data_IF_429138926458
#
_entry.id   IF_429138926458
#
_cell.length_a   1.000
_cell.length_b   1.000
_cell.length_c   1.000
_cell.angle_alpha   90.00
_cell.angle_beta   90.00
_cell.angle_gamma   90.00
#
_symmetry.space_group_name_H-M   'P 1'
#
loop_
_entity.id
_entity.type
_entity.pdbx_description
1 polymer ?
#
# COMPACT_ATOMS: atom_id res chain seq x y z
N UNK A 1 16.48 13.53 -17.00
CA UNK A 1 15.97 12.21 -16.17
C UNK A 1 14.45 12.55 -16.18
N UNK A 2 13.42 12.05 -16.39
CA UNK A 2 12.15 11.99 -16.45
C UNK A 2 11.71 11.52 -14.96
N UNK A 3 10.83 11.57 -14.35
CA UNK A 3 10.33 10.20 -13.38
C UNK A 3 9.08 10.30 -13.25
N UNK A 4 9.05 8.89 -13.28
CA UNK A 4 7.34 8.39 -13.55
C UNK A 4 6.96 7.78 -12.30
N UNK A 5 5.98 7.80 -11.81
CA UNK A 5 5.42 6.91 -10.73
C UNK A 5 4.80 5.50 -11.40
N UNK A 6 4.88 4.54 -10.66
CA UNK A 6 4.42 3.34 -11.36
C UNK A 6 3.48 2.76 -10.35
N UNK A 7 2.78 1.80 -10.29
CA UNK A 7 1.64 1.14 -9.69
C UNK A 7 1.45 -0.03 -10.00
N UNK A 8 1.40 -1.11 -9.36
CA UNK A 8 0.68 -2.22 -9.32
C UNK A 8 -0.26 -2.56 -8.22
N UNK A 9 -1.73 -2.69 -8.98
CA UNK A 9 -2.81 -2.87 -8.12
C UNK A 9 -3.11 -4.24 -7.33
N UNK A 10 -3.63 -4.62 -5.81
CA UNK A 10 -3.95 -5.93 -6.25
C UNK A 10 -5.55 -5.88 -5.78
N UNK A 11 -6.12 -6.35 -6.64
CA UNK A 11 -8.09 -6.45 -6.74
C UNK A 11 -8.00 -7.63 -5.88
N UNK A 12 -8.53 -7.14 -4.91
CA UNK A 12 -9.84 -8.35 -3.91
C UNK A 12 -10.99 -8.60 -4.46
N UNK A 13 -11.78 -9.51 -4.54
CA UNK A 13 -13.10 -9.89 -4.89
C UNK A 13 -13.41 -11.12 -4.49
N UNK A 14 -15.09 -11.10 -4.35
CA UNK A 14 -15.86 -12.41 -3.93
C UNK A 14 -16.30 -12.73 -5.16
N UNK A 15 -16.10 -14.43 -5.21
CA UNK A 15 -16.97 -14.69 -6.20
C UNK A 15 -18.31 -15.75 -5.99
N UNK A 16 -19.79 -15.27 -6.17
CA UNK A 16 -21.35 -15.78 -5.97
C UNK A 16 -21.72 -16.63 -7.19
N UNK A 17 -21.72 -17.93 -6.66
CA UNK A 17 -22.88 -18.90 -7.96
C UNK A 17 -24.15 -17.83 -8.24
N UNK A 18 -24.29 -17.78 -9.44
CA UNK A 18 -25.03 -17.13 -10.06
C UNK A 18 -26.52 -17.64 -9.85
N UNK A 19 -27.06 -18.54 -9.20
CA UNK A 19 -28.30 -18.77 -8.65
C UNK A 19 -28.46 -18.10 -7.40
N UNK A 20 -27.54 -18.42 -6.34
CA UNK A 20 -27.36 -17.67 -5.50
C UNK A 20 -27.86 -16.11 -5.53
N UNK A 21 -26.95 -15.49 -6.25
CA UNK A 21 -26.85 -14.50 -6.47
C UNK A 21 -28.38 -13.60 -6.59
N UNK A 22 -29.11 -14.32 -7.77
CA UNK A 22 -30.28 -13.72 -8.36
C UNK A 22 -31.23 -14.49 -6.98
N UNK A 23 -31.03 -15.38 -5.78
CA UNK A 23 -31.99 -15.76 -4.65
C UNK A 23 -31.97 -14.53 -3.90
N UNK A 24 -31.16 -13.69 -3.46
CA UNK A 24 -30.77 -12.64 -2.71
C UNK A 24 -30.98 -11.50 -3.52
N UNK A 25 -32.19 -10.77 -3.20
CA UNK A 25 -32.54 -9.46 -3.50
C UNK A 25 -31.46 -8.32 -3.30
N UNK A 26 -31.06 -8.62 -1.72
CA UNK A 26 -30.19 -7.33 -1.04
C UNK A 26 -28.63 -7.33 -1.96
N UNK A 27 -28.14 -8.80 -2.23
CA UNK A 27 -26.95 -8.64 -3.13
C UNK A 27 -27.19 -8.02 -4.38
N UNK A 28 -28.20 -8.31 -4.92
CA UNK A 28 -28.75 -7.81 -6.28
C UNK A 28 -28.83 -6.69 -6.34
N UNK A 29 -29.32 -5.75 -5.44
CA UNK A 29 -29.40 -4.54 -5.43
C UNK A 29 -28.50 -3.77 -4.80
N UNK A 30 -27.41 -4.01 -3.96
CA UNK A 30 -26.84 -3.17 -3.05
C UNK A 30 -25.54 -3.78 -3.21
N UNK A 31 -24.98 -5.02 -3.51
CA UNK A 31 -23.74 -5.82 -3.44
C UNK A 31 -23.46 -6.48 -2.17
N UNK A 32 -24.33 -5.97 -1.68
CA UNK A 32 -23.96 -7.12 -0.01
C UNK A 32 -25.02 -7.16 0.53
N UNK A 33 -25.07 -8.25 1.92
CA UNK A 33 -26.16 -9.01 2.40
C UNK A 33 -26.20 -7.72 3.36
N UNK A 34 -27.48 -7.81 3.80
CA UNK A 34 -28.36 -6.85 5.02
C UNK A 34 -29.26 -7.64 5.91
N UNK A 35 -29.50 -8.85 5.38
CA UNK A 35 -30.26 -9.53 6.65
C UNK A 35 -29.94 -11.16 6.26
N UNK A 36 -30.25 -12.20 6.97
CA UNK A 36 -29.73 -13.35 7.06
C UNK A 36 -29.10 -14.34 8.14
N UNK A 37 -29.04 -15.15 8.11
CA UNK A 37 -28.03 -15.87 8.96
C UNK A 37 -26.63 -16.04 8.72
N UNK A 38 -25.78 -15.79 9.67
CA UNK A 38 -24.36 -16.18 10.00
C UNK A 38 -24.29 -17.60 8.79
N UNK A 39 -23.39 -18.21 8.10
CA UNK A 39 -23.01 -18.79 6.95
C UNK A 39 -22.21 -19.92 8.59
N UNK A 40 -22.18 -21.12 7.68
CA UNK A 40 -21.54 -22.28 9.05
C UNK A 40 -20.32 -22.50 8.38
N UNK A 41 -19.60 -21.95 7.58
CA UNK A 41 -18.35 -21.51 7.89
C UNK A 41 -17.36 -20.31 7.85
N UNK A 42 -16.75 -20.27 9.01
CA UNK A 42 -16.22 -18.44 9.00
C UNK A 42 -14.40 -18.83 8.07
N UNK A 43 -14.20 -18.04 9.24
CA UNK A 43 -12.46 -17.99 8.46
C UNK A 43 -11.24 -18.89 9.94
N UNK A 44 -12.05 -19.92 10.54
CA UNK A 44 -11.33 -20.67 11.34
C UNK A 44 -10.08 -20.85 10.39
N UNK A 45 -8.39 -20.71 11.25
CA UNK A 45 -7.60 -21.03 11.15
C UNK A 45 -6.89 -20.87 9.80
N UNK A 46 -7.92 -19.76 8.91
CA UNK A 46 -7.40 -19.30 7.58
C UNK A 46 -7.67 -20.27 6.19
N UNK A 47 -8.15 -21.27 6.72
CA UNK A 47 -8.08 -22.76 5.62
C UNK A 47 -8.28 -22.64 4.07
N UNK A 48 -9.46 -21.47 3.74
CA UNK A 48 -9.40 -20.98 3.04
C UNK A 48 -8.51 -20.76 1.97
N UNK A 49 -7.22 -19.67 2.68
CA UNK A 49 -6.63 -19.22 2.25
C UNK A 49 -5.11 -19.52 1.61
N UNK A 50 -5.04 -20.84 2.42
CA UNK A 50 -3.95 -21.96 2.51
C UNK A 50 -4.69 -22.90 1.75
N UNK A 51 -5.52 -22.90 1.11
CA UNK A 51 -6.57 -23.92 1.00
C UNK A 51 -6.06 -24.16 -0.89
N UNK A 52 -6.71 -24.79 -1.86
CA UNK A 52 -6.83 -25.33 -3.28
C UNK A 52 -7.90 -24.76 -3.93
N UNK A 53 -7.82 -24.12 -5.06
CA UNK A 53 -8.78 -23.36 -5.67
C UNK A 53 -9.44 -23.86 -6.24
N UNK A 54 -10.39 -23.92 -6.12
CA UNK A 54 -11.85 -24.72 -6.24
C UNK A 54 -11.52 -24.48 -8.06
N UNK A 55 -11.74 -25.92 -8.89
CA UNK A 55 -11.34 -26.36 -10.38
C UNK A 55 -12.77 -24.84 -11.24
N UNK A 56 -13.94 -25.20 -10.83
CA UNK A 56 -14.76 -24.07 -11.60
C UNK A 56 -14.44 -22.88 -11.21
N UNK A 57 -13.78 -21.99 -10.16
CA UNK A 57 -12.75 -20.99 -9.49
C UNK A 57 -11.69 -20.80 -11.38
N UNK A 58 -10.82 -21.89 -10.83
CA UNK A 58 -9.61 -22.08 -11.36
C UNK A 58 -10.18 -21.81 -13.12
N UNK A 59 -10.95 -22.43 -13.56
CA UNK A 59 -11.46 -22.26 -14.87
C UNK A 59 -12.44 -20.77 -15.28
N UNK A 60 -12.70 -19.82 -14.73
CA UNK A 60 -12.89 -18.34 -14.58
C UNK A 60 -11.75 -17.54 -14.44
N UNK A 61 -11.00 -18.19 -13.41
CA UNK A 61 -9.69 -17.26 -13.54
C UNK A 61 -8.32 -17.34 -14.87
N UNK A 62 -8.54 -18.78 -15.47
CA UNK A 62 -7.59 -18.89 -16.47
C UNK A 62 -8.43 -18.25 -17.77
N UNK A 63 -9.34 -18.19 -17.69
CA UNK A 63 -10.17 -17.11 -19.01
C UNK A 63 -10.25 -16.17 -18.73
N UNK A 64 -10.23 -15.26 -17.40
CA UNK A 64 -10.19 -14.32 -17.28
C UNK A 64 -9.06 -13.13 -17.17
N UNK A 65 -7.88 -14.26 -17.04
CA UNK A 65 -6.51 -14.06 -17.20
C UNK A 65 -5.85 -13.58 -18.35
N UNK A 66 -6.44 -14.98 -19.87
CA UNK A 66 -6.56 -14.91 -20.87
C UNK A 66 -7.00 -13.43 -21.67
N UNK A 67 -8.31 -13.47 -21.38
CA UNK A 67 -9.06 -11.94 -21.76
C UNK A 67 -8.15 -10.84 -21.44
N UNK A 68 -7.48 -10.70 -20.28
CA UNK A 68 -6.51 -9.50 -19.68
C UNK A 68 -5.31 -9.38 -20.33
N UNK A 69 -4.88 -10.93 -21.09
CA UNK A 69 -3.26 -10.90 -21.59
C UNK A 69 -3.34 -10.63 -23.18
N UNK A 70 -4.70 -10.29 -23.72
CA UNK A 70 -4.72 -10.17 -25.16
C UNK A 70 -5.19 -8.68 -25.06
N UNK A 71 -5.82 -8.09 -24.30
CA UNK A 71 -5.58 -6.22 -24.10
C UNK A 71 -4.26 -5.91 -24.01
N UNK A 72 -3.21 -6.80 -23.18
CA UNK A 72 -1.52 -5.99 -22.76
C UNK A 72 -2.17 -5.81 -21.03
N UNK A 73 -3.26 -6.19 -20.57
CA UNK A 73 -2.85 -6.46 -18.58
C UNK A 73 -2.26 -7.41 -18.33
N UNK A 74 -1.14 -7.33 -17.46
CA UNK A 74 0.07 -8.43 -17.97
C UNK A 74 -0.23 -8.98 -16.00
N UNK A 75 -1.87 -9.48 -15.86
CA UNK A 75 -1.60 -10.47 -14.75
C UNK A 75 -0.82 -11.18 -14.50
N UNK A 76 -0.29 -11.17 -12.97
CA UNK A 76 1.00 -12.30 -12.66
C UNK A 76 0.49 -13.14 -12.01
N UNK A 77 -0.48 -12.71 -10.77
CA UNK A 77 -0.92 -13.39 -9.52
C UNK A 77 -2.60 -13.77 -9.52
N UNK A 78 -2.95 -14.96 -8.92
CA UNK A 78 -4.38 -15.30 -8.50
C UNK A 78 -4.34 -16.12 -6.96
N UNK A 79 -4.82 -16.23 -6.07
CA UNK A 79 -5.18 -16.72 -5.09
C UNK A 79 -6.37 -16.91 -4.27
N UNK A 80 -6.46 -17.87 -3.11
CA UNK A 80 -7.58 -17.46 -2.12
C UNK A 80 -6.91 -16.42 -1.30
N UNK A 81 -8.16 -15.36 -0.72
CA UNK A 81 -8.17 -14.91 -0.11
C UNK A 81 -8.24 -15.30 1.29
N UNK A 82 -8.67 -14.26 2.69
CA UNK A 82 -9.06 -15.07 3.84
C UNK A 82 -10.45 -15.78 3.86
N UNK A 83 -11.52 -14.65 3.49
CA UNK A 83 -12.95 -15.40 3.64
C UNK A 83 -13.33 -16.22 2.54
N UNK A 84 -14.55 -17.09 2.76
CA UNK A 84 -14.63 -17.95 2.18
C UNK A 84 -15.35 -17.35 0.75
N UNK A 85 -14.67 -18.46 -0.50
CA UNK A 85 -15.13 -17.66 -2.10
C UNK A 85 -14.71 -15.86 -2.48
N UNK A 86 -13.76 -15.56 -1.21
CA UNK A 86 -13.07 -14.26 -1.44
C UNK A 86 -11.34 -15.00 -2.07
N UNK A 87 -11.00 -13.95 -3.44
CA UNK A 87 -9.82 -14.11 -3.79
C UNK A 87 -9.34 -12.85 -4.74
N UNK A 88 -8.17 -12.85 -5.15
CA UNK A 88 -7.33 -11.86 -5.22
C UNK A 88 -6.59 -12.24 -6.46
N UNK A 89 -6.35 -11.19 -7.20
CA UNK A 89 -5.71 -10.76 -8.67
C UNK A 89 -4.60 -9.67 -8.82
N UNK A 90 -3.21 -9.72 -8.80
CA UNK A 90 -2.45 -8.63 -8.65
C UNK A 90 -1.56 -8.40 -10.45
N UNK A 91 -1.40 -7.33 -11.09
CA UNK A 91 -0.60 -7.63 -11.92
C UNK A 91 1.11 -7.21 -12.15
N UNK A 92 2.07 -7.38 -13.18
CA UNK A 92 3.17 -6.60 -12.54
C UNK A 92 2.68 -5.44 -12.86
N UNK A 93 3.46 -4.63 -12.54
CA UNK A 93 3.42 -2.74 -12.24
C UNK A 93 3.72 -2.33 -13.41
N UNK A 94 3.23 -1.50 -13.88
CA UNK A 94 3.33 -0.61 -14.75
C UNK A 94 3.61 1.04 -14.64
N UNK A 95 3.25 1.66 -15.56
CA UNK A 95 3.53 3.20 -15.48
C UNK A 95 1.65 3.86 -14.70
N UNK A 96 2.13 4.55 -13.96
CA UNK A 96 0.53 4.79 -12.81
C UNK A 96 -0.91 4.82 -13.48
N UNK A 97 -0.64 5.90 -14.67
CA UNK A 97 -2.19 6.12 -15.83
C UNK A 97 -2.68 4.51 -15.97
N UNK A 98 -1.44 3.96 -16.74
CA UNK A 98 -1.76 2.67 -17.55
C UNK A 98 -2.39 1.86 -17.04
N UNK A 99 -1.69 1.77 -15.46
CA UNK A 99 -2.04 0.51 -14.66
C UNK A 99 -3.56 0.99 -14.14
N UNK A 100 -3.84 1.95 -14.11
CA UNK A 100 -5.28 3.01 -13.38
C UNK A 100 -6.10 2.09 -14.74
N UNK A 101 -5.80 2.43 -15.83
CA UNK A 101 -6.73 2.12 -17.15
C UNK A 101 -7.34 0.72 -16.73
N UNK A 102 -5.65 -0.08 -17.14
CA UNK A 102 -5.47 -1.51 -17.07
C UNK A 102 -6.69 -1.99 -16.11
N UNK A 103 -6.98 -1.64 -14.83
CA UNK A 103 -7.68 -1.92 -13.54
C UNK A 103 -8.85 -1.67 -13.34
N UNK A 104 -9.29 -0.32 -14.22
CA UNK A 104 -10.80 -0.63 -15.02
C UNK A 104 -11.61 -1.62 -15.98
N UNK A 105 -10.13 -1.93 -16.77
CA UNK A 105 -11.07 -2.77 -17.98
C UNK A 105 -10.92 -4.58 -17.31
N UNK A 106 -9.99 -4.43 -16.22
CA UNK A 106 -10.09 -6.12 -15.68
C UNK A 106 -11.34 -6.04 -15.22
N UNK A 107 -11.79 -5.00 -14.17
CA UNK A 107 -12.75 -4.86 -13.33
C UNK A 107 -14.25 -5.26 -14.59
N UNK A 108 -14.17 -4.79 -15.36
CA UNK A 108 -15.45 -4.95 -16.48
C UNK A 108 -14.75 -6.79 -17.25
N UNK A 109 -14.12 -6.77 -17.32
CA UNK A 109 -13.04 -8.53 -18.23
C UNK A 109 -14.10 -9.44 -16.98
N UNK A 110 -13.36 -9.10 -15.13
CA UNK A 110 -13.90 -10.05 -14.85
C UNK A 110 -15.35 -10.39 -14.61
N UNK A 111 -15.83 -9.61 -14.81
CA UNK A 111 -17.62 -9.41 -14.40
C UNK A 111 -18.47 -10.22 -15.82
N UNK A 112 -17.67 -10.45 -17.28
CA UNK A 112 -18.45 -9.91 -18.52
C UNK A 112 -17.97 -11.99 -17.98
N UNK A 113 -16.51 -12.04 -17.75
CA UNK A 113 -16.56 -13.78 -17.76
C UNK A 113 -16.88 -14.53 -16.74
N UNK A 114 -16.99 -13.76 -15.36
CA UNK A 114 -17.78 -14.13 -14.37
C UNK A 114 -19.32 -15.19 -14.76
N UNK A 115 -19.95 -14.37 -15.31
CA UNK A 115 -21.05 -14.90 -16.02
C UNK A 115 -20.90 -15.91 -17.16
N UNK A 116 -20.31 -16.53 -18.12
CA UNK A 116 -20.08 -17.43 -18.93
C UNK A 116 -19.63 -18.73 -18.41
N UNK A 117 -19.25 -18.51 -16.52
CA UNK A 117 -19.10 -19.78 -15.61
C UNK A 117 -20.14 -19.32 -14.89
N UNK A 118 -21.32 -18.82 -14.89
CA UNK A 118 -22.10 -18.82 -14.11
C UNK A 118 -21.27 -18.68 -12.35
N UNK A 119 -21.01 -17.13 -13.27
CA UNK A 119 -20.36 -16.83 -11.64
C UNK A 119 -20.78 -15.15 -11.44
N UNK A 120 -21.02 -14.63 -10.34
CA UNK A 120 -21.31 -13.37 -9.78
C UNK A 120 -19.74 -12.86 -9.43
N UNK A 121 -19.40 -11.15 -9.55
CA UNK A 121 -18.10 -11.14 -8.89
C UNK A 121 -18.89 -9.58 -8.08
N UNK A 122 -18.44 -9.80 -6.74
CA UNK A 122 -19.08 -8.70 -6.08
C UNK A 122 -17.67 -7.68 -5.83
N UNK A 123 -17.88 -6.78 -6.33
CA UNK A 123 -16.66 -5.49 -6.15
C UNK A 123 -16.91 -4.78 -5.07
N UNK A 124 -18.05 -4.85 -3.52
CA UNK A 124 -18.09 -4.27 -2.80
C UNK A 124 -17.34 -4.43 -1.38
N UNK A 125 -16.60 -3.78 -1.06
CA UNK A 125 -15.84 -3.53 -0.13
C UNK A 125 -16.55 -4.33 1.12
N UNK A 126 -17.58 -4.78 1.39
CA UNK A 126 -17.80 -5.71 2.61
C UNK A 126 -19.19 -6.23 2.45
N UNK A 127 -18.92 -7.13 1.44
CA UNK A 127 -20.37 -7.85 0.77
C UNK A 127 -21.43 -9.13 1.83
N UNK A 128 -20.04 -9.13 3.04
CA UNK A 128 -20.42 -9.95 4.07
C UNK A 128 -20.32 -9.55 5.35
N UNK A 129 -20.73 -9.37 6.69
CA UNK A 129 -21.06 -9.24 7.55
C UNK A 129 -20.05 -10.29 8.06
N UNK A 130 -19.02 -10.10 9.33
CA UNK A 130 -18.52 -10.69 10.44
C UNK A 130 -16.67 -11.45 9.74
N UNK A 131 -16.98 -10.83 8.27
CA UNK A 131 -15.86 -11.62 7.66
C UNK A 131 -14.84 -11.07 7.17
N UNK A 132 -14.09 -11.26 6.55
CA UNK A 132 -12.62 -10.46 5.71
C UNK A 132 -13.21 -9.59 4.17
N UNK A 133 -13.37 -7.98 4.40
CA UNK A 133 -13.59 -7.43 3.66
C UNK A 133 -12.44 -7.09 2.43
N UNK A 134 -12.62 -6.71 1.25
CA UNK A 134 -11.96 -6.36 -0.12
C UNK A 134 -11.40 -5.42 -0.50
N UNK A 135 -10.10 -5.09 -0.31
CA UNK A 135 -9.20 -3.96 -0.83
C UNK A 135 -9.08 -4.15 -2.22
N UNK A 136 -8.27 -2.79 -2.80
CA UNK A 136 -7.96 -2.69 -4.21
C UNK A 136 -6.13 -2.02 -3.34
N UNK A 137 -5.37 -2.78 -3.25
CA UNK A 137 -4.02 -2.17 -2.55
C UNK A 137 -3.22 -2.04 -3.26
N UNK A 138 -2.63 -0.27 -3.24
CA UNK A 138 -2.38 0.08 -4.49
C UNK A 138 -0.26 -0.03 -4.04
N UNK A 139 0.11 -0.78 -4.50
CA UNK A 139 1.89 -0.48 -4.75
C UNK A 139 2.38 0.38 -5.35
N UNK A 140 2.48 1.37 -5.01
CA UNK A 140 2.87 2.74 -5.65
C UNK A 140 4.64 2.56 -5.13
N UNK A 141 4.89 3.49 -6.48
CA UNK A 141 6.35 3.62 -6.42
C UNK A 141 6.80 4.98 -7.57
N UNK A 142 8.28 5.13 -7.46
CA UNK A 142 8.82 6.43 -8.32
C UNK A 142 9.97 5.97 -9.27
N UNK A 143 10.03 5.67 -10.49
CA UNK A 143 10.85 5.47 -11.22
C UNK A 143 11.71 6.26 -12.20
N UNK A 144 12.81 6.14 -12.76
CA UNK A 144 13.65 7.18 -13.80
C UNK A 144 12.88 6.34 -14.95
N UNK A 145 12.87 7.10 -16.02
CA UNK A 145 12.48 6.36 -17.28
C UNK A 145 13.93 5.66 -17.78
N UNK A 146 15.14 5.08 -16.96
CA UNK A 146 16.35 4.62 -17.54
C UNK A 146 15.71 3.19 -16.40
N UNK A 147 14.59 3.25 -15.43
CA UNK A 147 14.21 1.79 -14.86
C UNK A 147 15.17 2.28 -13.47
N UNK A 148 15.19 3.15 -13.06
CA UNK A 148 15.83 3.09 -11.74
C UNK A 148 14.73 3.43 -10.36
N UNK A 149 14.84 2.87 -9.67
CA UNK A 149 13.82 2.86 -8.66
C UNK A 149 14.30 3.71 -7.58
N UNK A 150 13.51 4.77 -7.03
CA UNK A 150 14.00 6.17 -6.49
C UNK A 150 13.88 5.22 -5.11
N UNK A 151 12.96 4.91 -4.51
CA UNK A 151 12.28 4.57 -3.40
C UNK A 151 13.31 3.00 -3.12
N UNK A 152 14.02 2.37 -3.51
CA UNK A 152 15.04 1.62 -3.27
C UNK A 152 15.75 1.89 -2.89
N UNK A 153 16.33 1.37 -1.40
CA UNK A 153 17.26 1.52 -0.19
C UNK A 153 18.45 1.51 -0.58
N UNK A 154 18.60 -0.12 -1.46
CA UNK A 154 19.84 -0.78 -1.62
C UNK A 154 20.40 -1.24 -0.43
N UNK A 155 21.71 -1.61 -0.55
CA UNK A 155 22.33 -2.37 0.46
C UNK A 155 22.89 -1.30 2.06
N UNK A 156 22.97 -0.07 1.48
CA UNK A 156 23.13 0.73 3.50
C UNK A 156 22.38 1.48 2.72
N UNK A 157 21.32 1.96 3.36
CA UNK A 157 19.97 2.51 3.67
C UNK A 157 20.62 4.14 4.23
N UNK A 158 21.24 3.75 5.03
CA UNK A 158 21.33 5.29 5.78
C UNK A 158 22.56 6.01 4.85
N UNK A 159 23.30 5.49 4.35
CA UNK A 159 24.53 6.32 2.89
C UNK A 159 23.62 5.86 1.97
N UNK A 160 22.65 6.01 1.22
CA UNK A 160 21.88 6.24 0.49
C UNK A 160 21.06 7.74 0.14
N UNK A 161 21.43 8.87 -0.27
CA UNK A 161 21.10 10.10 0.21
C UNK A 161 19.77 10.61 -1.00
N UNK A 162 19.90 9.84 -2.34
CA UNK A 162 18.83 9.64 -2.96
C UNK A 162 18.10 8.76 -2.05
N UNK A 163 18.28 7.69 -2.04
CA UNK A 163 16.53 7.10 -1.29
C UNK A 163 16.28 7.89 -0.31
N UNK A 164 16.98 8.29 0.60
CA UNK A 164 16.65 9.13 1.63
C UNK A 164 16.05 10.58 1.30
N UNK A 165 15.93 10.99 0.58
CA UNK A 165 15.52 12.10 -0.17
C UNK A 165 14.11 11.84 -0.54
N UNK A 166 14.00 11.06 -1.46
CA UNK A 166 12.37 10.65 -1.80
C UNK A 166 11.90 9.76 -0.86
N UNK A 167 12.21 8.88 -0.01
CA UNK A 167 11.48 8.23 1.52
C UNK A 167 11.19 9.38 2.44
N UNK A 168 12.20 10.20 2.57
CA UNK A 168 11.38 11.42 3.90
C UNK A 168 10.28 12.28 3.16
N UNK A 169 10.71 12.48 2.18
CA UNK A 169 9.79 13.24 1.33
C UNK A 169 8.28 12.97 1.33
N UNK A 170 8.34 11.56 0.83
CA UNK A 170 7.16 10.67 1.10
C UNK A 170 6.46 10.99 2.24
N UNK A 171 7.02 10.25 3.00
CA UNK A 171 6.34 10.53 4.71
C UNK A 171 6.03 11.86 4.81
N UNK A 172 7.06 13.00 4.72
CA UNK A 172 7.10 14.40 4.60
C UNK A 172 5.02 15.06 4.61
N UNK A 173 4.92 14.24 2.82
CA UNK A 173 4.14 14.83 2.29
C UNK A 173 2.73 13.84 2.45
N UNK A 174 2.75 12.75 3.27
CA UNK A 174 1.90 11.92 3.80
C UNK A 174 1.51 12.62 5.41
N UNK A 175 2.11 12.73 6.23
CA UNK A 175 1.98 13.75 7.20
C UNK A 175 1.28 15.16 6.81
N UNK A 176 2.00 15.77 5.91
CA UNK A 176 0.70 17.16 5.49
C UNK A 176 -0.28 17.22 4.83
N UNK A 177 -0.53 16.05 4.42
CA UNK A 177 -1.82 15.96 3.41
C UNK A 177 -2.59 14.82 3.54
N UNK A 178 -2.61 14.05 5.22
CA UNK A 178 -3.26 13.16 5.49
C UNK A 178 -4.76 12.79 5.23
N UNK A 179 -5.09 13.80 5.75
CA UNK A 179 -6.58 14.85 5.26
C UNK A 179 -7.10 14.30 3.79
N UNK A 180 -6.00 14.57 3.00
CA UNK A 180 -6.75 14.32 1.30
C UNK A 180 -6.51 12.42 0.79
N UNK A 181 -5.49 11.72 1.59
CA UNK A 181 -5.11 10.67 1.90
C UNK A 181 -7.11 10.07 2.08
N UNK A 182 -7.13 10.80 3.02
CA UNK A 182 -8.43 10.05 3.93
C UNK A 182 -9.94 10.69 3.33
N UNK A 183 -9.54 11.45 2.50
CA UNK A 183 -10.97 11.80 2.13
C UNK A 183 -11.40 10.89 0.14
N UNK A 184 -9.73 10.80 -0.36
CA UNK A 184 -9.80 10.07 -1.08
C UNK A 184 -10.21 8.46 -1.38
N UNK A 185 -10.07 8.31 -0.46
CA UNK A 185 -10.66 6.42 0.18
C UNK A 185 -11.89 6.54 1.03
N UNK A 186 -12.42 7.88 0.86
CA UNK A 186 -13.83 7.63 2.13
C UNK A 186 -15.35 7.35 0.71
N UNK A 187 -15.86 6.07 1.49
CA UNK A 187 -16.98 5.97 0.82
C UNK A 187 -17.99 5.02 1.66
N UNK A 188 -18.90 4.80 1.11
CA UNK A 188 -19.80 3.85 1.91
C UNK A 188 -19.82 2.48 2.02
N UNK A 189 -19.29 2.13 1.29
CA UNK A 189 -19.03 0.50 0.88
C UNK A 189 -17.61 0.62 1.65
N UNK A 190 -16.36 0.99 2.05
CA UNK A 190 -15.25 1.00 1.87
C UNK A 190 -14.82 1.62 3.76
N UNK A 191 -16.19 2.45 4.44
CA UNK A 191 -16.07 2.32 5.25
C UNK A 191 -16.89 1.20 6.08
N UNK A 192 -17.52 0.64 5.74
CA UNK A 192 -17.73 -1.04 6.13
C UNK A 192 -16.94 -1.63 6.90
N UNK A 193 -15.64 -1.39 5.83
CA UNK A 193 -14.24 -2.59 5.40
C UNK A 193 -13.23 -1.96 6.00
N UNK A 194 -12.75 -0.55 6.58
CA UNK A 194 -11.66 -0.06 7.29
C UNK A 194 -11.88 -0.47 8.74
N UNK A 195 -10.74 -1.06 8.99
CA UNK A 195 -10.72 -1.18 10.87
C UNK A 195 -11.69 -2.30 11.18
N UNK A 196 -11.61 -3.17 10.35
CA UNK A 196 -12.64 -4.67 10.72
C UNK A 196 -11.82 -5.83 9.85
N UNK A 197 -11.49 -6.42 10.74
CA UNK A 197 -10.47 -7.72 10.62
C UNK A 197 -9.28 -7.91 10.02
N UNK A 198 -9.04 -7.61 8.39
CA UNK A 198 -7.37 -7.52 8.27
C UNK A 198 -7.66 -6.06 7.16
N UNK A 199 -8.40 -5.18 7.32
CA UNK A 199 -8.21 -4.47 6.80
C UNK A 199 -7.82 -3.07 7.60
N UNK A 200 -6.75 -1.92 7.06
CA UNK A 200 -5.82 -1.13 7.99
C UNK A 200 -7.18 -0.36 8.58
N UNK A 201 -6.91 0.24 9.17
CA UNK A 201 -7.81 1.89 10.30
C UNK A 201 -7.92 2.36 9.41
N UNK A 202 -8.93 3.44 9.43
CA UNK A 202 -8.86 4.81 8.51
C UNK A 202 -8.18 6.03 9.21
N UNK A 203 -7.46 5.66 10.08
CA UNK A 203 -6.49 6.71 10.26
C UNK A 203 -5.49 7.11 9.65
N UNK A 204 -5.07 7.67 8.76
CA UNK A 204 -3.77 8.01 7.94
C UNK A 204 -2.42 7.95 8.65
N UNK A 205 -1.51 6.85 8.20
CA UNK A 205 -0.04 6.78 9.58
C UNK A 205 0.52 5.91 8.43
N UNK A 206 1.95 6.14 8.35
CA UNK A 206 2.44 4.92 8.00
C UNK A 206 3.89 4.01 8.69
N UNK A 207 3.82 3.17 8.06
CA UNK A 207 4.28 1.93 8.55
C UNK A 207 6.15 1.85 7.87
N UNK A 208 7.01 1.47 8.30
CA UNK A 208 8.54 1.70 8.09
C UNK A 208 9.16 0.46 8.14
N UNK A 209 8.81 -0.28 9.36
CA UNK A 209 9.46 -1.12 9.88
C UNK A 209 10.54 -0.59 10.71
N UNK A 210 10.81 -1.66 11.60
CA UNK A 210 11.84 -0.85 12.83
C UNK A 210 13.03 -0.44 12.45
N UNK A 211 13.77 -1.26 11.24
CA UNK A 211 15.22 -1.31 10.58
C UNK A 211 15.22 0.61 9.88
N UNK A 212 13.92 0.84 9.44
CA UNK A 212 14.08 2.01 8.99
C UNK A 212 13.77 3.41 9.94
N UNK A 213 13.06 2.85 11.08
CA UNK A 213 12.66 3.91 11.59
C UNK A 213 13.93 4.25 13.03
N UNK A 214 14.43 2.73 13.29
CA UNK A 214 15.88 2.81 13.70
C UNK A 214 16.47 3.97 13.17
N UNK A 215 16.99 3.68 11.33
CA UNK A 215 18.08 4.78 10.90
C UNK A 215 17.06 5.92 11.20
N UNK A 216 16.06 6.55 10.42
CA UNK A 216 15.58 8.21 11.41
C UNK A 216 15.85 8.91 12.35
N UNK A 217 15.81 7.99 13.12
CA UNK A 217 15.72 8.45 14.88
C UNK A 217 17.31 8.67 14.74
N UNK A 218 18.19 7.92 14.46
CA UNK A 218 19.77 7.67 14.30
C UNK A 218 19.83 9.72 13.48
N UNK A 219 19.17 9.14 12.24
CA UNK A 219 19.75 10.61 11.94
C UNK A 219 19.13 11.97 12.43
N UNK A 220 18.00 11.88 12.93
CA UNK A 220 17.80 13.06 13.99
C UNK A 220 18.42 13.32 15.07
N UNK A 221 19.07 11.99 15.36
CA UNK A 221 19.83 12.50 16.91
C UNK A 221 21.60 13.20 16.50
N UNK A 222 22.16 12.60 15.60
CA UNK A 222 23.13 12.60 14.90
C UNK A 222 23.96 14.28 14.21
N UNK A 223 23.34 15.12 14.79
CA UNK A 223 24.08 16.53 14.53
C UNK A 223 24.39 17.24 16.07
N UNK A 224 25.80 17.63 15.68
CA UNK A 224 26.14 18.64 16.13
C UNK A 224 26.30 19.09 15.05
N UNK A 225 26.08 21.02 15.23
CA UNK A 225 26.22 21.51 13.97
C UNK A 225 27.85 21.70 13.41
N UNK A 226 28.05 20.94 12.21
CA UNK A 226 29.02 21.19 11.58
C UNK A 226 29.66 19.63 11.74
N UNK A 227 29.08 18.95 12.04
CA UNK A 227 29.40 17.22 11.84
C UNK A 227 29.10 17.28 10.18
N UNK A 228 30.44 16.51 9.52
CA UNK A 228 30.38 15.79 8.14
C UNK A 228 29.48 14.63 8.45
N UNK A 229 29.13 13.86 8.00
CA UNK A 229 28.70 12.29 7.86
C UNK A 229 29.57 11.76 7.35
N UNK A 230 30.63 11.03 8.48
CA UNK A 230 31.72 9.86 8.84
C UNK A 230 31.10 8.80 8.31
N UNK A 231 31.70 7.90 7.43
CA UNK A 231 31.01 6.78 6.79
C UNK A 231 31.00 5.80 8.23
N UNK A 232 30.15 5.50 8.50
CA UNK A 232 29.77 4.77 9.74
C UNK A 232 30.29 3.38 9.84
N UNK A 233 30.65 2.63 10.98
CA UNK A 233 31.38 1.35 11.14
C UNK A 233 29.98 0.20 10.63
N UNK A 234 30.41 -0.96 9.78
CA UNK A 234 29.57 -1.72 9.34
C UNK A 234 28.94 -2.50 10.89
N UNK A 235 27.95 -2.24 10.78
CA UNK A 235 27.21 -2.97 11.56
C UNK A 235 26.56 -3.89 10.67
N UNK A 236 27.59 -5.29 10.67
CA UNK A 236 27.15 -6.15 9.86
C UNK A 236 26.68 -6.97 11.20
N UNK A 237 25.20 -7.32 11.46
CA UNK A 237 24.84 -9.03 11.82
C UNK A 237 25.32 -9.72 11.02
N UNK A 238 26.58 -10.14 11.92
CA UNK A 238 27.42 -11.60 10.95
C UNK A 238 26.46 -12.47 11.56
N UNK A 239 25.39 -13.09 10.98
CA UNK A 239 25.02 -14.25 11.31
C UNK A 239 25.67 -15.25 10.46
N UNK A 240 26.93 -16.25 11.59
CA UNK A 240 28.06 -17.11 10.50
C UNK A 240 27.55 -18.06 9.81
N UNK A 241 26.26 -18.13 9.08
CA UNK A 241 25.70 -19.06 8.02
C UNK A 241 25.86 -18.55 6.66
N UNK A 242 26.93 -18.58 5.74
CA UNK A 242 27.59 -18.05 4.47
C UNK A 242 26.61 -18.33 3.10
N UNK A 243 25.17 -18.61 3.75
CA UNK A 243 24.56 -18.97 2.26
C UNK A 243 22.94 -17.86 2.43
N UNK A 244 22.74 -17.58 4.02
CA UNK A 244 21.31 -17.59 3.78
C UNK A 244 21.46 -16.13 3.31
N UNK A 245 20.46 -15.03 2.26
CA UNK A 245 20.19 -13.88 2.01
C UNK A 245 19.70 -13.15 3.64
N UNK A 246 20.27 -12.16 3.84
CA UNK A 246 19.77 -11.28 5.48
C UNK A 246 18.49 -10.76 4.68
N UNK A 247 17.36 -12.37 5.74
CA UNK A 247 16.16 -12.19 5.50
C UNK A 247 15.85 -10.42 6.83
N UNK A 248 15.36 -9.76 6.49
CA UNK A 248 15.13 -8.78 7.28
C UNK A 248 13.98 -8.89 8.21
N UNK A 249 13.87 -9.69 9.64
CA UNK A 249 12.85 -10.03 10.22
C UNK A 249 12.44 -8.88 11.01
N UNK A 250 11.41 -8.52 10.20
CA UNK A 250 10.17 -7.58 10.34
C UNK A 250 9.18 -8.53 10.69
N UNK A 251 8.81 -9.34 11.64
CA UNK A 251 7.72 -9.81 11.93
C UNK A 251 6.44 -9.42 12.48
N UNK A 252 6.63 -7.62 12.28
CA UNK A 252 5.43 -7.11 12.14
C UNK A 252 4.14 -7.87 11.35
N UNK A 253 2.94 -7.90 11.63
CA UNK A 253 2.05 -8.08 10.52
C UNK A 253 0.98 -6.80 10.20
N UNK A 254 1.72 -6.00 8.85
CA UNK A 254 1.59 -4.90 8.29
C UNK A 254 0.01 -4.86 8.22
N UNK A 255 -0.53 -6.05 8.04
CA UNK A 255 -2.23 -5.65 7.73
C UNK A 255 -2.89 -4.81 9.07
N UNK A 256 -2.27 -4.87 10.17
CA UNK A 256 -2.86 -4.05 11.38
C UNK A 256 -2.07 -2.92 11.61
N UNK A 257 -1.13 -2.56 11.32
CA UNK A 257 -0.44 -1.51 11.36
C UNK A 257 -0.74 -0.02 11.02
N UNK A 258 -0.96 0.41 9.49
CA UNK A 258 -0.71 1.67 8.75
C UNK A 258 -1.56 1.25 7.59
N UNK A 259 -2.70 2.08 6.83
CA UNK A 259 -3.15 2.20 5.90
C UNK A 259 -2.05 2.38 4.60
N UNK A 260 -0.91 3.31 4.82
CA UNK A 260 0.62 3.78 4.09
C UNK A 260 1.38 2.43 4.56
N UNK A 261 2.29 1.90 4.03
CA UNK A 261 3.18 0.65 4.31
C UNK A 261 4.44 0.71 3.32
N UNK A 262 5.90 0.64 3.97
CA UNK A 262 6.63 0.65 2.88
C UNK A 262 6.71 -1.01 2.85
N UNK A 263 7.06 -1.16 1.95
CA UNK A 263 7.51 -2.80 1.77
C UNK A 263 8.52 -3.11 0.76
N UNK A 264 10.02 -2.70 1.39
CA UNK A 264 10.92 -2.47 0.70
C UNK A 264 11.49 -2.09 -0.62
N UNK A 265 10.54 -1.41 -1.24
CA UNK A 265 11.07 -0.52 -2.80
C UNK A 265 10.23 -0.09 -3.41
N UNK A 266 9.05 0.08 -2.50
CA UNK A 266 7.40 1.01 -2.65
C UNK A 266 6.88 1.28 -1.63
N UNK A 267 5.62 1.80 -1.55
CA UNK A 267 4.98 2.12 -0.41
C UNK A 267 3.72 1.61 -1.15
N UNK A 268 2.79 0.57 -0.27
CA UNK A 268 1.23 0.30 -0.41
C UNK A 268 0.29 0.56 0.22
N UNK A 269 -0.58 1.48 -0.69
CA UNK A 269 -1.40 1.79 0.34
C UNK A 269 -2.69 1.03 0.09
N UNK A 270 -3.40 0.49 1.06
CA UNK A 270 -3.81 -0.91 1.94
C UNK A 270 -5.36 -0.42 1.61
N UNK A 271 -6.19 0.92 2.24
CA UNK A 271 -7.23 1.34 2.16
C UNK A 271 -7.84 1.79 0.91
N UNK A 272 -7.30 1.84 -0.19
CA UNK A 272 -8.59 1.69 -1.92
C UNK A 272 -9.19 0.54 -1.36
N UNK A 273 -10.59 0.90 -1.51
CA UNK A 273 -11.95 0.10 -1.61
C UNK A 273 -11.58 -1.20 -2.73
N UNK A 274 -12.24 -1.95 -2.89
CA UNK A 274 -11.82 -2.70 -3.97
C UNK A 274 -13.21 -2.61 -5.30
N UNK A 275 -14.34 -1.59 -5.26
CA UNK A 275 -15.27 -0.97 -6.40
C UNK A 275 -14.46 0.10 -6.72
N UNK A 276 -13.95 1.13 -6.40
CA UNK A 276 -13.15 2.04 -5.87
C UNK A 276 -12.17 2.29 -7.21
N UNK A 277 -11.82 3.02 -8.01
CA UNK A 277 -11.13 3.41 -9.08
C UNK A 277 -9.96 4.33 -8.36
N UNK A 278 -8.59 4.04 -8.57
CA UNK A 278 -6.92 3.70 -8.42
C UNK A 278 -6.85 5.19 -8.12
N UNK A 279 -7.47 5.89 -9.87
CA UNK A 279 -7.35 7.53 -10.25
C UNK A 279 -7.18 8.48 -9.07
N UNK A 280 -8.34 7.99 -7.69
CA UNK A 280 -8.35 9.35 -6.90
C UNK A 280 -7.04 9.26 -5.94
N UNK A 281 -6.64 7.87 -5.61
CA UNK A 281 -5.45 7.69 -4.79
C UNK A 281 -4.44 7.98 -5.18
N UNK A 282 -3.98 7.59 -6.60
CA UNK A 282 -2.70 8.33 -7.64
C UNK A 282 -3.08 9.53 -7.50
N UNK A 283 -3.83 9.87 -8.12
CA UNK A 283 -3.86 11.65 -7.96
C UNK A 283 -3.38 12.38 -6.88
N UNK A 284 -3.88 11.91 -5.48
CA UNK A 284 -3.74 12.62 -4.42
C UNK A 284 -2.43 12.17 -4.16
N UNK A 285 -1.92 10.79 -4.17
CA UNK A 285 -0.45 10.76 -3.60
C UNK A 285 0.98 11.37 -4.79
N UNK A 286 0.62 11.18 -5.78
CA UNK A 286 1.42 11.80 -7.08
C UNK A 286 1.44 13.83 -6.81
N UNK A 287 0.56 14.18 -6.36
CA UNK A 287 0.28 15.58 -6.27
C UNK A 287 1.10 15.89 -5.22
N UNK A 288 0.44 15.09 -4.14
CA UNK A 288 0.95 15.61 -2.67
C UNK A 288 2.30 15.41 -2.65
N UNK A 289 4.00 14.43 -3.35
CA UNK A 289 4.55 14.12 -3.30
C UNK A 289 5.24 14.91 -4.45
N UNK A 290 4.81 15.46 -5.29
CA UNK A 290 5.35 16.10 -6.18
C UNK A 290 5.51 18.13 -5.37
N UNK A 291 4.51 18.29 -5.08
CA UNK A 291 4.28 19.76 -4.24
C UNK A 291 5.53 19.32 -2.72
N UNK A 292 5.35 18.51 -2.36
CA UNK A 292 6.84 18.54 -1.42
C UNK A 292 8.14 18.12 -2.05
N UNK A 293 8.36 17.64 -3.40
CA UNK A 293 9.50 17.38 -3.38
C UNK A 293 10.04 19.20 -4.46
N UNK A 294 8.91 19.63 -4.49
CA UNK A 294 9.20 20.89 -5.22
C UNK A 294 9.68 22.12 -3.82
N UNK A 295 8.64 21.79 -2.79
CA UNK A 295 9.27 22.54 -1.90
C UNK A 295 10.77 22.23 -1.17
N UNK A 296 11.04 21.12 -1.15
CA UNK A 296 12.09 20.66 -1.10
C UNK A 296 13.07 20.97 -1.29
N UNK A 297 13.34 21.01 -2.82
CA UNK A 297 14.16 21.64 -3.94
C UNK A 297 14.35 22.86 -3.55
N UNK A 298 13.50 23.71 -3.19
CA UNK A 298 13.35 25.52 -2.68
C UNK A 298 14.10 25.89 -1.85
N UNK A 299 14.07 24.53 -0.77
CA UNK A 299 14.67 25.03 0.78
C UNK A 299 16.00 24.60 1.00
N UNK A 300 16.25 23.45 0.06
CA UNK A 300 17.85 23.50 -0.08
C UNK A 300 18.43 24.51 -0.97
N UNK A 301 18.12 24.85 -1.94
CA UNK A 301 18.24 25.97 -3.10
C UNK A 301 18.79 27.16 -2.25
N UNK A 302 17.88 27.44 -1.47
CA UNK A 302 18.07 28.94 -0.51
C UNK A 302 18.99 28.70 0.95
N UNK A 303 19.20 27.18 1.26
CA UNK A 303 20.13 26.90 2.08
C UNK A 303 21.89 27.31 1.09
N UNK A 304 21.62 26.69 0.27
CA UNK A 304 22.97 26.62 -0.82
C UNK A 304 23.18 28.23 -0.79
N UNK A 305 22.31 28.74 -1.18
CA UNK A 305 22.73 30.23 -1.37
C UNK A 305 22.99 31.47 -0.22
N UNK A 306 22.52 30.91 0.87
CA UNK A 306 22.23 31.84 2.06
C UNK A 306 23.58 31.50 2.49
N UNK A 307 23.33 30.23 2.96
CA UNK A 307 24.77 29.59 3.74
C UNK A 307 26.22 28.73 3.10
N UNK A 308 25.91 29.13 2.01
CA UNK A 308 27.54 28.54 1.49
C UNK A 308 27.22 26.90 1.23
N UNK A 309 26.55 26.39 1.63
CA UNK A 309 26.57 25.13 2.19
C UNK A 309 27.12 24.21 1.00
N UNK A 310 27.44 22.99 1.36
CA UNK A 310 27.36 21.64 0.11
C UNK A 310 26.35 21.21 -0.18
N UNK A 311 26.23 20.85 -1.24
CA UNK A 311 24.52 20.43 -1.86
C UNK A 311 24.31 19.37 -0.50
N UNK A 312 25.17 18.38 -0.89
CA UNK A 312 24.98 17.05 0.23
C UNK A 312 24.53 17.60 1.74
N UNK A 313 25.42 19.00 1.97
CA UNK A 313 25.04 19.02 3.51
C UNK A 313 23.78 19.80 3.93
N UNK A 314 23.44 20.76 3.11
CA UNK A 314 22.09 21.32 2.24
C UNK A 314 20.49 20.30 2.51
N UNK A 315 21.23 19.61 1.48
CA UNK A 315 19.91 18.19 1.27
C UNK A 315 19.87 17.52 2.83
N UNK A 316 20.97 17.47 3.44
CA UNK A 316 20.43 16.58 4.84
C UNK A 316 20.43 17.65 6.06
N UNK A 317 20.55 18.76 6.08
CA UNK A 317 19.67 19.93 6.73
C UNK A 317 18.43 19.56 6.96
N UNK A 318 17.99 19.56 5.47
CA UNK A 318 16.45 19.88 5.25
C UNK A 318 15.76 18.21 5.94
N UNK A 319 16.14 17.59 4.94
CA UNK A 319 15.73 16.39 5.41
C UNK A 319 16.00 15.90 6.69
N UNK A 320 16.59 15.80 8.00
CA UNK A 320 16.53 15.73 9.15
C UNK A 320 15.18 16.95 9.99
N UNK A 321 14.80 17.66 9.52
CA UNK A 321 14.15 19.01 10.09
C UNK A 321 12.73 18.06 9.82
N UNK A 322 12.49 17.57 8.14
CA UNK A 322 11.53 17.04 7.70
C UNK A 322 11.19 15.54 8.74
N UNK A 323 11.99 14.75 9.03
CA UNK A 323 12.32 13.69 10.02
C UNK A 323 11.45 13.89 11.29
N UNK A 324 11.95 14.98 12.24
CA UNK A 324 11.15 15.72 13.16
C UNK A 324 9.86 16.41 12.73
N UNK A 325 9.44 16.71 11.99
CA UNK A 325 8.16 17.08 11.41
C UNK A 325 7.11 15.64 11.32
N UNK A 326 7.68 15.40 10.31
CA UNK A 326 6.92 14.09 10.08
C UNK A 326 6.81 13.32 11.19
N UNK A 327 7.69 13.28 12.02
CA UNK A 327 7.51 11.84 13.13
C UNK A 327 6.22 11.41 13.59
N UNK A 328 5.33 12.11 14.08
CA UNK A 328 3.97 11.87 14.25
C UNK A 328 3.40 10.84 13.54
N UNK A 329 3.55 11.04 11.85
CA UNK A 329 2.73 9.90 11.17
C UNK A 329 3.22 8.28 10.50
N UNK A 330 4.51 8.65 11.44
CA UNK A 330 4.97 7.15 11.90
C UNK A 330 3.74 6.07 12.93
N UNK A 331 4.21 4.92 12.55
CA UNK A 331 3.08 4.10 13.53
C UNK A 331 3.12 2.47 13.03
N UNK A 332 4.20 1.83 13.77
CA UNK A 332 4.61 0.25 13.86
C UNK A 332 3.96 -0.42 14.97
N UNK A 333 2.99 -0.27 15.39
CA UNK A 333 1.76 -0.92 16.95
C UNK A 333 0.52 -1.78 15.55
N UNK A 334 -0.43 -1.94 16.50
CA UNK A 334 -1.49 -2.58 16.77
C UNK A 334 -2.38 -1.37 16.14
N UNK A 335 -2.79 -1.02 14.73
CA UNK A 335 -3.76 -0.40 14.38
C UNK A 335 -5.09 -0.33 15.48
N UNK A 336 -5.84 -1.54 15.26
CA UNK A 336 -7.17 -1.84 15.98
C UNK A 336 -7.25 -1.44 17.70
N UNK A 337 -5.88 -1.29 17.99
CA UNK A 337 -6.19 -0.71 19.73
C UNK A 337 -6.57 0.19 19.86
N UNK A 338 -7.61 0.40 21.21
CA UNK A 338 -8.16 1.95 21.35
C UNK A 338 -7.34 2.47 21.67
N UNK A 339 -5.89 2.41 21.98
CA UNK A 339 -4.79 3.27 22.78
C UNK A 339 -4.28 3.77 21.32
N UNK A 340 -4.32 3.13 20.41
CA UNK A 340 -3.85 4.31 19.23
C UNK A 340 -5.01 4.86 18.86
N UNK A 341 -6.57 4.77 18.92
CA UNK A 341 -7.30 5.83 18.38
C UNK A 341 -6.78 7.41 19.55
N UNK A 342 -6.46 7.14 20.75
CA UNK A 342 -6.19 8.05 21.27
C UNK A 342 -5.07 8.58 21.36
N UNK A 343 -3.89 7.92 20.74
CA UNK A 343 -2.76 8.10 20.98
C UNK A 343 -2.76 9.27 19.39
N UNK A 344 -3.71 8.70 18.58
CA UNK A 344 -3.19 9.11 16.98
C UNK A 344 -4.00 10.66 16.95
N UNK A 345 -5.25 10.44 17.97
CA UNK A 345 -6.06 12.31 17.91
C UNK A 345 -5.01 12.88 18.57
N UNK A 346 -4.17 12.43 19.56
CA UNK A 346 -3.23 13.73 19.96
C UNK A 346 -2.02 14.08 18.83
N UNK A 347 -2.05 12.89 18.09
CA UNK A 347 -0.83 13.27 16.79
C UNK A 347 -1.25 14.29 15.68
N UNK A 348 -2.51 14.69 15.89
CA UNK A 348 -3.20 15.09 15.00
C UNK A 348 -3.59 14.04 13.59
N UNK A 349 -4.10 13.13 13.85
CA UNK A 349 -4.12 12.00 12.72
C UNK A 349 -5.67 12.06 12.59
#
# INVERSE_FOLDING_TARGET
>A
TKVQATLGWEQEYFLIDERLYHARPDLAITGRTLFGHSPAKGQQLEDHYFGSIPERVTNYMREFEHECLKLGIPIRTRHNEVAPNQFECAPMFEEANLAVDHNQLLMDIMSKVARRHRFRVLLHEKPFAGINGSGKHNNWSMATNTGKNLLSPGRTPKNNLQFLTFFINTLKAVHTHADLLRACIASAGNDHRLGANEAPPAIISAFIGTQLSGILDDLEKKVKPGGKMSPDEKTELKLGIGKIPQILLDNTDRNRTSPFAFTGNKFEFRAVGSSANCAYAMTVINTMVAQQLKEFKAEVDQLIAKKKLDKDEAIFQVLRRYITESKSIRFEGNGYGEEWIKEAAKRGL
#
